data_IF_554096166880
#
_entry.id   IF_554096166880
#
_cell.length_a   1.000
_cell.length_b   1.000
_cell.length_c   1.000
_cell.angle_alpha   90.00
_cell.angle_beta   90.00
_cell.angle_gamma   90.00
#
_symmetry.space_group_name_H-M   'P 1'
#
loop_
_entity.id
_entity.type
_entity.pdbx_description
1 polymer ?
#
# COMPACT_ATOMS: atom_id res chain seq x y z
N UNK A 1 -12.93 -24.64 -23.92
CA UNK A 1 -11.40 -24.46 -23.34
C UNK A 1 -10.87 -22.81 -22.88
N UNK A 2 -10.98 -22.20 -24.10
CA UNK A 2 -11.09 -20.64 -23.99
C UNK A 2 -12.07 -20.26 -22.90
N UNK A 3 -13.07 -20.21 -22.73
CA UNK A 3 -14.03 -19.60 -22.28
C UNK A 3 -13.90 -19.73 -20.52
N UNK A 4 -13.25 -20.45 -19.93
CA UNK A 4 -13.24 -20.96 -18.66
C UNK A 4 -11.58 -20.15 -18.05
N UNK A 5 -10.44 -19.92 -19.34
CA UNK A 5 -9.06 -19.03 -19.44
C UNK A 5 -9.69 -18.02 -19.19
N UNK A 6 -10.79 -17.32 -20.12
CA UNK A 6 -10.54 -16.12 -19.48
C UNK A 6 -11.75 -15.75 -18.29
N UNK A 7 -12.43 -16.12 -17.60
CA UNK A 7 -12.76 -16.35 -16.45
C UNK A 7 -12.13 -16.91 -15.00
N UNK A 8 -10.84 -17.64 -14.84
CA UNK A 8 -9.66 -17.85 -14.63
C UNK A 8 -9.21 -16.51 -14.81
N UNK A 9 -8.37 -16.03 -15.74
CA UNK A 9 -7.73 -14.40 -16.07
C UNK A 9 -8.38 -13.30 -15.40
N UNK A 10 -9.49 -12.88 -15.28
CA UNK A 10 -10.52 -12.07 -15.26
C UNK A 10 -10.68 -12.10 -13.29
N UNK A 11 -11.19 -13.16 -12.91
CA UNK A 11 -10.80 -13.08 -11.64
C UNK A 11 -9.43 -13.08 -10.48
N UNK A 12 -8.57 -13.91 -11.61
CA UNK A 12 -7.04 -13.10 -11.07
C UNK A 12 -6.76 -12.33 -11.01
N UNK A 13 -7.00 -11.18 -11.87
CA UNK A 13 -6.85 -9.98 -12.31
C UNK A 13 -7.51 -9.53 -10.86
N UNK A 14 -8.48 -8.95 -10.50
CA UNK A 14 -9.67 -9.04 -9.56
C UNK A 14 -8.87 -9.12 -8.68
N UNK A 15 -8.80 -9.82 -7.93
CA UNK A 15 -7.87 -10.39 -6.22
C UNK A 15 -6.47 -9.96 -6.58
N UNK A 16 -5.62 -9.66 -7.49
CA UNK A 16 -4.74 -8.86 -7.67
C UNK A 16 -4.96 -7.50 -7.47
N UNK A 17 -5.78 -6.94 -7.96
CA UNK A 17 -6.58 -5.79 -7.53
C UNK A 17 -6.93 -5.11 -6.35
N UNK A 18 -7.89 -6.11 -5.82
CA UNK A 18 -7.82 -6.32 -4.37
C UNK A 18 -6.95 -6.14 -3.32
N UNK A 19 -6.24 -7.09 -3.35
CA UNK A 19 -4.90 -7.55 -2.61
C UNK A 19 -4.02 -5.40 -2.99
N UNK A 20 -3.92 -5.36 -3.82
CA UNK A 20 -3.01 -3.96 -3.93
C UNK A 20 -3.81 -2.58 -3.41
N UNK A 21 -4.98 -2.79 -3.78
CA UNK A 21 -6.01 -1.65 -2.65
C UNK A 21 -5.75 -1.70 -1.12
N UNK A 22 -6.18 -2.69 -0.58
CA UNK A 22 -5.69 -3.14 0.63
C UNK A 22 -4.44 -3.01 1.05
N UNK A 23 -3.33 -3.59 0.74
CA UNK A 23 -2.09 -3.02 0.51
C UNK A 23 -1.85 -1.32 1.30
N UNK A 24 -2.16 -0.76 0.05
CA UNK A 24 -2.26 0.70 0.10
C UNK A 24 -3.26 1.76 1.35
N UNK A 25 -4.29 1.26 1.35
CA UNK A 25 -5.11 1.43 2.54
C UNK A 25 -4.61 0.91 3.36
N UNK A 26 -4.21 -0.31 3.97
CA UNK A 26 -3.32 -0.28 5.29
C UNK A 26 -2.18 0.40 5.27
N UNK A 27 -0.97 0.58 4.35
CA UNK A 27 -0.22 1.50 4.44
C UNK A 27 -0.35 3.22 4.92
N UNK A 28 -1.85 3.61 4.61
CA UNK A 28 -2.17 4.94 4.54
C UNK A 28 -2.83 5.05 5.83
N UNK A 29 -3.22 4.09 6.19
CA UNK A 29 -4.17 4.02 7.93
C UNK A 29 -2.76 3.71 9.14
N UNK A 30 -1.96 2.87 8.22
CA UNK A 30 -1.20 2.93 9.33
C UNK A 30 0.07 4.45 9.32
N UNK A 31 0.32 4.93 8.42
CA UNK A 31 0.74 6.58 8.68
C UNK A 31 -0.23 7.34 9.67
N UNK A 32 -1.70 7.28 8.90
CA UNK A 32 -2.35 8.51 10.09
C UNK A 32 -2.66 7.72 11.55
N UNK A 33 -2.33 6.67 11.88
CA UNK A 33 -2.75 5.98 13.03
C UNK A 33 -1.41 6.09 14.29
N UNK A 34 -0.06 6.49 13.48
CA UNK A 34 0.72 6.68 14.08
C UNK A 34 1.08 7.53 14.69
N UNK A 35 1.27 7.65 15.78
CA UNK A 35 1.22 8.69 16.99
C UNK A 35 2.74 9.51 16.97
N UNK A 36 3.62 8.77 17.11
CA UNK A 36 5.32 8.92 16.39
C UNK A 36 5.73 9.56 15.27
N UNK A 37 4.64 9.97 14.14
CA UNK A 37 4.84 10.66 12.82
C UNK A 37 4.65 12.00 13.08
N UNK A 38 5.53 13.58 12.76
CA UNK A 38 5.04 14.43 12.70
C UNK A 38 4.54 14.75 11.71
N UNK A 39 4.04 16.15 11.44
CA UNK A 39 2.51 16.00 10.17
C UNK A 39 3.58 15.61 8.92
N UNK A 40 5.21 16.76 9.05
CA UNK A 40 5.53 16.58 7.92
C UNK A 40 6.11 14.80 7.42
N UNK A 41 6.64 14.01 8.09
CA UNK A 41 6.77 12.59 8.14
C UNK A 41 5.44 11.94 7.41
N UNK A 42 4.00 12.14 7.87
CA UNK A 42 2.93 11.99 7.50
C UNK A 42 2.69 12.02 6.03
N UNK A 43 2.92 13.47 5.65
CA UNK A 43 2.45 14.13 4.34
C UNK A 43 4.06 13.22 3.55
N UNK A 44 5.26 13.35 3.61
CA UNK A 44 6.25 12.29 2.97
C UNK A 44 5.61 10.61 2.60
N UNK A 45 5.59 10.22 3.71
CA UNK A 45 4.87 9.23 3.50
C UNK A 45 3.74 8.94 2.76
N UNK A 46 3.11 9.53 2.92
CA UNK A 46 1.32 9.58 1.77
C UNK A 46 2.21 9.86 0.13
N UNK A 47 2.87 11.02 -0.02
CA UNK A 47 3.48 11.18 -1.04
C UNK A 47 4.05 9.69 -1.73
N UNK A 48 4.96 9.38 -0.88
CA UNK A 48 6.04 8.02 -1.51
C UNK A 48 4.78 6.97 -1.82
N UNK A 49 3.74 6.84 -1.19
CA UNK A 49 2.96 5.97 -1.51
C UNK A 49 2.04 6.34 -2.59
N UNK A 50 1.72 7.18 -2.73
CA UNK A 50 0.80 7.96 -4.18
C UNK A 50 1.75 7.99 -5.29
N UNK A 51 3.06 8.17 -5.29
CA UNK A 51 4.15 8.25 -6.69
C UNK A 51 4.23 6.70 -7.11
N UNK A 52 4.40 5.86 -5.72
CA UNK A 52 4.82 4.50 -5.90
C UNK A 52 4.19 3.58 -4.95
N UNK A 53 2.95 3.69 -5.45
CA UNK A 53 1.89 2.78 -3.91
C UNK A 53 2.17 0.95 -3.79
N UNK A 54 2.40 0.45 -5.11
CA UNK A 54 3.13 -1.16 -4.71
C UNK A 54 4.29 -0.21 -3.39
N UNK A 55 5.30 -0.13 -3.78
CA UNK A 55 6.98 -0.46 -3.44
C UNK A 55 6.57 0.87 -2.29
N UNK A 56 6.05 2.04 -2.41
CA UNK A 56 6.06 3.08 -1.39
C UNK A 56 5.42 2.22 -0.04
N UNK A 57 4.27 1.12 -0.33
CA UNK A 57 3.56 0.97 0.91
C UNK A 57 4.31 -0.27 1.44
N UNK A 58 4.79 -1.16 0.78
CA UNK A 58 5.90 -2.78 1.16
C UNK A 58 7.10 -1.55 2.21
N UNK A 59 7.75 -0.64 1.26
CA UNK A 59 8.93 0.25 2.24
C UNK A 59 7.45 0.84 3.38
N UNK A 60 6.96 1.27 3.43
CA UNK A 60 6.35 1.65 4.94
C UNK A 60 6.10 0.42 5.51
N UNK A 61 5.67 -0.45 5.41
CA UNK A 61 5.26 -1.84 6.01
C UNK A 61 6.50 -2.06 7.09
N UNK A 62 7.83 -2.29 5.76
CA UNK A 62 9.10 -3.16 6.36
C UNK A 62 9.83 -2.35 6.77
N UNK A 63 9.80 -1.24 6.72
CA UNK A 63 10.95 0.40 7.44
C UNK A 63 10.45 1.54 7.78
N UNK A 64 8.97 1.97 7.15
CA UNK A 64 8.91 3.39 7.81
C UNK A 64 7.86 2.86 9.20
N UNK A 65 7.50 1.87 9.27
CA UNK A 65 6.84 1.98 10.66
C UNK A 65 7.91 2.43 11.81
N UNK A 66 9.16 1.58 11.89
CA UNK A 66 9.97 1.93 13.13
C UNK A 66 10.74 3.29 12.79
N UNK A 67 10.53 4.26 12.11
CA UNK A 67 11.23 5.33 11.33
C UNK A 67 10.80 6.22 12.59
N UNK A 68 10.91 6.52 13.83
CA UNK A 68 10.96 7.76 14.59
C UNK A 68 11.95 9.07 13.92
N UNK A 69 11.72 9.20 13.31
CA UNK A 69 12.77 10.54 12.89
C UNK A 69 12.91 11.30 14.03
N UNK A 70 13.60 11.82 14.37
CA UNK A 70 14.30 12.05 15.82
C UNK A 70 13.96 13.72 16.18
#
# INVERSE_FOLDING_TARGET
MQFISSVIGGAFGLLFFIAWVVLVLYALLGILRNPGFNSNTKLLWIVIILIAPILGSLLYIFWGRNQNFL
#
